data_IF_316211887069
#
_entry.id   IF_316211887069
#
_cell.length_a   1.000
_cell.length_b   1.000
_cell.length_c   1.000
_cell.angle_alpha   90.00
_cell.angle_beta   90.00
_cell.angle_gamma   90.00
#
_symmetry.space_group_name_H-M   'P 1'
#
loop_
_entity.id
_entity.type
_entity.pdbx_description
1 polymer ?
#
# COMPACT_ATOMS: atom_id res chain seq x y z
N UNK A 1 37.40 -3.60 86.41
CA UNK A 1 37.96 -2.70 85.43
C UNK A 1 37.62 -2.98 83.99
N UNK A 2 36.90 -1.73 83.82
CA UNK A 2 36.41 -1.22 82.36
C UNK A 2 36.44 -2.36 81.15
N UNK A 3 35.26 -2.26 80.77
CA UNK A 3 35.11 -1.59 79.83
C UNK A 3 34.71 -2.33 77.85
N UNK A 4 33.75 -2.44 77.36
CA UNK A 4 33.51 -2.50 75.56
C UNK A 4 33.70 -3.70 75.32
N UNK A 5 33.07 -3.80 74.62
CA UNK A 5 32.10 -3.53 73.59
C UNK A 5 31.72 -4.41 72.36
N UNK A 6 30.28 -4.07 71.86
CA UNK A 6 29.21 -4.71 71.32
C UNK A 6 30.01 -5.34 69.97
N UNK A 7 29.39 -5.88 69.20
CA UNK A 7 29.37 -6.53 67.33
C UNK A 7 28.21 -7.13 67.60
N UNK A 8 27.10 -6.24 67.37
CA UNK A 8 25.85 -7.42 66.61
C UNK A 8 25.10 -7.20 64.99
N UNK A 9 25.72 -8.32 64.21
CA UNK A 9 25.35 -8.09 62.70
C UNK A 9 23.59 -8.76 62.67
N UNK A 10 23.13 -7.42 62.08
CA UNK A 10 21.77 -7.56 61.66
C UNK A 10 21.60 -8.10 59.68
N UNK A 11 20.61 -8.87 59.78
CA UNK A 11 20.11 -9.67 58.71
C UNK A 11 19.30 -8.24 57.95
N UNK A 12 19.89 -8.06 56.39
CA UNK A 12 18.83 -7.27 55.37
C UNK A 12 17.42 -8.34 55.52
N UNK A 13 16.78 -8.55 55.27
CA UNK A 13 15.29 -9.05 54.75
C UNK A 13 14.92 -7.96 53.96
N UNK A 14 14.91 -8.01 52.25
CA UNK A 14 14.79 -7.67 51.46
C UNK A 14 12.89 -8.27 50.56
N UNK A 15 12.05 -7.41 51.35
CA UNK A 15 10.81 -7.71 51.14
C UNK A 15 9.98 -6.59 50.39
N UNK A 16 10.20 -7.54 49.04
CA UNK A 16 9.64 -6.68 47.80
C UNK A 16 7.71 -6.49 47.44
N UNK A 17 7.59 -5.82 47.60
CA UNK A 17 6.39 -4.92 47.24
C UNK A 17 5.53 -5.77 45.95
N UNK A 18 5.03 -6.34 45.43
CA UNK A 18 4.13 -6.51 44.26
C UNK A 18 2.76 -5.85 43.95
N UNK A 19 2.97 -4.45 43.62
CA UNK A 19 1.52 -3.89 42.92
C UNK A 19 1.64 -4.22 42.10
N UNK A 20 -0.01 -5.47 42.14
CA UNK A 20 -1.13 -5.68 41.26
C UNK A 20 -1.35 -4.33 40.44
N UNK A 21 -0.81 -4.44 39.47
CA UNK A 21 -1.73 -3.73 38.50
C UNK A 21 -2.59 -4.22 37.52
N UNK A 22 -4.20 -3.95 37.97
CA UNK A 22 -5.14 -4.12 37.12
C UNK A 22 -4.64 -3.83 35.78
N UNK A 23 -4.50 -4.73 34.52
CA UNK A 23 -5.03 -4.41 33.53
C UNK A 23 -5.85 -4.11 32.84
N UNK A 24 -6.26 -3.00 32.44
CA UNK A 24 -7.13 -2.29 31.77
C UNK A 24 -6.96 -3.05 30.37
N UNK A 25 -8.31 -3.15 29.32
CA UNK A 25 -8.28 -3.82 28.57
C UNK A 25 -7.68 -2.40 27.29
N UNK A 26 -6.55 -2.56 26.47
CA UNK A 26 -5.96 -2.05 25.28
C UNK A 26 -7.72 -1.57 24.47
N UNK A 27 -7.79 -0.11 24.69
CA UNK A 27 -8.69 0.61 23.89
C UNK A 27 -8.12 0.60 22.55
N UNK A 28 -8.32 -0.09 21.09
CA UNK A 28 -7.68 0.05 19.81
C UNK A 28 -7.17 1.52 19.71
N UNK A 29 -5.97 1.50 19.67
CA UNK A 29 -5.12 3.09 19.53
C UNK A 29 -5.34 3.17 17.61
N UNK A 30 -6.42 3.43 17.12
CA UNK A 30 -6.72 3.91 15.79
C UNK A 30 -7.27 5.45 16.10
N UNK A 31 -7.13 6.31 16.31
CA UNK A 31 -7.29 7.98 16.22
C UNK A 31 -5.73 8.33 16.40
N UNK A 32 -5.29 9.50 15.82
CA UNK A 32 -4.39 10.53 15.39
C UNK A 32 -3.36 10.52 14.53
N UNK A 33 -4.11 10.15 13.30
CA UNK A 33 -2.69 11.72 12.97
C UNK A 33 -4.24 12.94 12.42
N UNK A 34 -3.77 14.24 13.19
CA UNK A 34 -4.27 15.12 13.10
C UNK A 34 -3.93 16.38 12.20
N UNK A 35 -3.48 15.85 10.72
CA UNK A 35 -3.33 16.74 9.82
C UNK A 35 -3.67 16.00 8.35
N UNK A 36 -4.47 14.84 8.79
CA UNK A 36 -5.01 14.20 7.56
C UNK A 36 -6.59 14.52 6.93
N UNK A 37 -6.57 15.91 5.78
CA UNK A 37 -7.58 16.14 5.04
C UNK A 37 -8.54 14.96 4.35
N UNK A 38 -10.02 14.49 4.50
CA UNK A 38 -10.74 13.68 3.70
C UNK A 38 -11.10 14.21 3.16
N UNK A 39 -11.30 13.87 1.76
CA UNK A 39 -11.97 14.36 0.23
C UNK A 39 -12.38 13.42 -0.34
N UNK A 40 -13.95 13.68 -0.66
CA UNK A 40 -15.23 13.21 -1.54
C UNK A 40 -15.52 14.37 -2.56
N UNK A 41 -15.81 13.86 -3.71
CA UNK A 41 -16.71 14.50 -4.56
C UNK A 41 -17.67 13.53 -5.64
N UNK A 42 -19.03 14.11 -6.15
CA UNK A 42 -19.65 13.08 -7.06
C UNK A 42 -20.03 14.33 -7.71
N UNK A 43 -20.81 14.11 -8.59
CA UNK A 43 -21.00 14.67 -10.32
C UNK A 43 -22.80 14.76 -10.35
N UNK A 44 -23.50 14.33 -9.99
CA UNK A 44 -24.50 14.53 -9.86
C UNK A 44 -25.47 14.38 -9.01
N UNK A 45 -25.93 15.52 -8.83
CA UNK A 45 -25.53 16.81 -8.46
C UNK A 45 -24.21 17.21 -7.97
N UNK A 46 -23.36 18.13 -8.54
CA UNK A 46 -21.98 18.67 -8.39
C UNK A 46 -21.97 18.90 -6.47
N UNK A 47 -20.70 18.22 -6.23
CA UNK A 47 -20.73 18.07 -4.80
C UNK A 47 -19.26 17.76 -4.53
N UNK A 48 -18.69 18.52 -3.58
CA UNK A 48 -17.98 18.62 -2.84
C UNK A 48 -17.66 18.49 -1.19
N UNK A 49 -16.59 17.14 -0.84
CA UNK A 49 -16.68 17.40 0.30
C UNK A 49 -15.27 16.92 1.06
N UNK A 50 -15.23 17.89 2.59
CA UNK A 50 -13.81 17.70 3.33
C UNK A 50 -14.28 17.43 4.20
N UNK A 51 -13.57 16.46 5.27
CA UNK A 51 -12.88 16.64 6.58
C UNK A 51 -11.84 16.66 7.34
N UNK A 52 -12.27 17.65 8.16
CA UNK A 52 -10.06 17.91 8.57
C UNK A 52 -10.24 18.59 10.08
N UNK A 53 -9.89 17.27 10.74
CA UNK A 53 -9.99 17.31 12.59
C UNK A 53 -11.78 16.95 12.66
N UNK A 54 -12.36 17.78 13.26
CA UNK A 54 -13.93 17.60 13.77
C UNK A 54 -14.69 18.07 12.82
N UNK A 55 -14.07 18.94 11.76
CA UNK A 55 -15.31 20.29 10.88
C UNK A 55 -15.18 19.30 9.70
N UNK A 56 -16.57 19.03 9.09
CA UNK A 56 -17.01 18.67 8.29
C UNK A 56 -17.38 20.25 6.93
N UNK A 57 -17.01 20.47 6.29
CA UNK A 57 -16.87 21.22 4.92
C UNK A 57 -18.15 20.43 3.68
N UNK A 58 -19.21 20.76 3.16
CA UNK A 58 -20.48 20.01 2.17
C UNK A 58 -20.65 20.99 1.52
N UNK A 59 -20.26 20.85 0.20
CA UNK A 59 -20.42 22.24 -1.00
C UNK A 59 -21.08 21.67 -2.06
N UNK A 60 -21.99 22.42 -2.40
CA UNK A 60 -23.15 22.14 -3.54
C UNK A 60 -23.18 22.93 -4.70
N UNK A 61 -23.04 22.50 -5.80
CA UNK A 61 -24.07 23.50 -7.04
C UNK A 61 -24.99 24.40 -6.71
N UNK A 62 -25.00 25.50 -6.28
CA UNK A 62 -26.53 26.37 -6.49
C UNK A 62 -26.80 26.25 -4.93
N UNK A 63 -25.98 26.07 -3.65
CA UNK A 63 -26.52 26.30 -2.77
C UNK A 63 -25.63 26.58 -1.92
N UNK A 64 -25.48 27.12 -0.70
CA UNK A 64 -24.49 27.70 0.13
C UNK A 64 -23.92 26.81 0.86
N UNK A 65 -22.60 26.52 1.17
CA UNK A 65 -21.72 26.29 1.86
C UNK A 65 -22.17 25.67 3.34
N UNK A 66 -21.87 24.51 2.93
CA UNK A 66 -22.24 23.49 4.85
C UNK A 66 -21.09 23.60 5.32
N UNK A 67 -20.99 24.04 6.49
CA UNK A 67 -20.55 23.32 6.87
C UNK A 67 -20.59 23.48 9.06
N UNK A 68 -19.68 22.20 9.30
CA UNK A 68 -20.98 21.60 10.51
C UNK A 68 -19.44 20.55 11.37
N UNK A 69 -19.31 20.58 12.75
CA UNK A 69 -18.93 19.41 13.57
C UNK A 69 -19.55 18.08 13.39
N UNK A 70 -18.54 17.37 13.37
CA UNK A 70 -18.57 16.09 13.93
C UNK A 70 -19.46 15.89 15.23
N UNK A 71 -20.28 15.06 15.75
CA UNK A 71 -21.22 14.40 16.87
C UNK A 71 -20.50 13.40 16.78
N UNK A 72 -20.21 12.39 16.26
CA UNK A 72 -20.09 11.42 16.84
C UNK A 72 -19.62 10.31 15.01
N UNK A 73 -18.19 9.46 16.02
CA UNK A 73 -17.58 8.80 14.87
C UNK A 73 -18.61 7.18 15.29
N UNK A 74 -18.84 6.93 14.42
CA UNK A 74 -18.92 5.47 14.63
C UNK A 74 -18.72 4.50 13.21
N UNK A 75 -17.24 4.31 13.46
CA UNK A 75 -16.46 3.59 12.67
C UNK A 75 -15.91 2.10 13.06
N UNK A 76 -16.02 1.20 11.80
CA UNK A 76 -15.65 -0.21 12.57
C UNK A 76 -14.29 -0.38 11.42
N UNK A 77 -14.22 -1.27 11.91
CA UNK A 77 -12.41 -1.71 10.88
C UNK A 77 -12.97 -1.84 9.02
N UNK A 78 -13.79 -1.97 8.76
CA UNK A 78 -14.14 -1.74 7.42
C UNK A 78 -15.07 -0.40 7.07
N UNK A 79 -15.82 0.04 7.85
CA UNK A 79 -16.88 1.05 7.36
C UNK A 79 -16.49 2.70 8.46
N UNK A 80 -16.20 3.56 8.12
CA UNK A 80 -16.15 4.83 8.09
C UNK A 80 -17.49 6.02 8.31
N UNK A 81 -18.54 5.82 9.37
CA UNK A 81 -19.44 6.76 9.30
C UNK A 81 -19.20 7.86 10.15
N UNK A 82 -19.48 9.30 9.66
CA UNK A 82 -19.34 10.81 10.10
C UNK A 82 -20.85 11.05 10.38
N UNK A 83 -20.89 11.49 11.69
CA UNK A 83 -22.59 11.71 12.42
C UNK A 83 -22.50 13.39 12.30
N UNK A 84 -23.33 14.29 11.68
CA UNK A 84 -23.61 15.67 12.15
C UNK A 84 -25.07 15.82 12.93
N UNK A 85 -25.54 16.84 13.04
CA UNK A 85 -27.38 17.27 13.39
C UNK A 85 -28.35 16.54 12.28
N UNK A 86 -27.33 17.34 11.04
CA UNK A 86 -28.22 17.29 10.03
C UNK A 86 -27.68 16.12 8.73
N UNK A 87 -26.63 15.42 8.99
CA UNK A 87 -25.79 14.89 7.98
C UNK A 87 -25.31 13.73 8.45
N UNK A 88 -25.45 12.58 7.54
CA UNK A 88 -24.88 11.43 8.03
C UNK A 88 -23.99 11.35 6.70
N UNK A 89 -22.43 10.96 6.97
CA UNK A 89 -21.66 10.47 5.60
C UNK A 89 -20.95 8.94 5.75
N UNK A 90 -21.34 7.99 4.89
CA UNK A 90 -20.68 6.63 4.71
C UNK A 90 -19.58 6.38 3.97
N UNK A 91 -18.23 6.08 4.41
CA UNK A 91 -17.13 5.40 3.65
C UNK A 91 -16.68 4.05 3.37
N UNK A 92 -17.30 3.45 2.41
CA UNK A 92 -17.13 2.27 2.04
C UNK A 92 -15.24 2.03 0.80
N UNK A 93 -14.56 1.36 1.56
CA UNK A 93 -13.49 0.85 0.87
C UNK A 93 -14.08 0.26 -0.16
N UNK A 94 -14.77 0.39 -0.73
CA UNK A 94 -14.85 -0.02 -2.68
C UNK A 94 -14.46 0.79 -3.45
N UNK A 95 -13.79 0.11 -4.17
CA UNK A 95 -13.40 0.95 -5.26
C UNK A 95 -14.60 1.84 -6.41
N UNK A 96 -14.37 2.89 -6.59
CA UNK A 96 -15.42 3.93 -7.03
C UNK A 96 -15.15 4.99 -8.38
N UNK A 97 -15.29 4.76 -9.56
CA UNK A 97 -14.99 5.64 -10.63
C UNK A 97 -15.94 6.77 -10.62
N UNK A 98 -15.44 7.93 -11.19
CA UNK A 98 -16.04 9.19 -11.45
C UNK A 98 -16.70 9.04 -12.67
N UNK A 99 -17.88 9.56 -12.88
CA UNK A 99 -18.80 8.99 -14.32
C UNK A 99 -18.68 10.30 -15.25
N UNK A 100 -17.95 11.34 -14.73
CA UNK A 100 -17.50 12.70 -15.45
C UNK A 100 -16.61 12.07 -16.18
N UNK A 101 -15.30 12.20 -15.22
CA UNK A 101 -13.74 11.92 -15.42
C UNK A 101 -13.21 10.37 -16.05
N UNK A 102 -13.81 9.77 -15.23
CA UNK A 102 -13.25 8.59 -15.64
C UNK A 102 -12.17 8.09 -14.97
N UNK A 103 -12.34 8.71 -13.62
CA UNK A 103 -11.02 8.24 -12.85
C UNK A 103 -11.60 7.78 -11.81
N UNK A 104 -10.53 6.49 -11.50
CA UNK A 104 -10.90 5.31 -9.77
C UNK A 104 -10.59 6.03 -8.70
N UNK A 105 -11.06 5.80 -7.95
CA UNK A 105 -10.62 6.42 -6.49
C UNK A 105 -10.82 5.03 -5.26
N UNK A 106 -10.14 4.47 -4.22
CA UNK A 106 -10.39 3.54 -3.56
C UNK A 106 -11.87 3.10 -2.38
N UNK A 107 -12.23 4.35 -2.77
CA UNK A 107 -13.39 4.30 -2.05
C UNK A 107 -14.72 4.73 -2.32
N UNK A 108 -15.47 4.32 -1.95
CA UNK A 108 -17.83 4.80 -2.32
C UNK A 108 -17.90 5.51 -0.75
N UNK A 109 -18.16 6.69 -1.37
CA UNK A 109 -18.96 8.15 -0.08
C UNK A 109 -20.04 7.89 -0.67
N UNK A 110 -21.23 7.91 0.34
CA UNK A 110 -22.42 8.60 0.38
C UNK A 110 -22.72 9.72 1.32
N UNK A 111 -23.41 11.05 0.87
CA UNK A 111 -23.63 11.67 1.78
C UNK A 111 -25.37 11.77 1.97
N UNK A 112 -26.04 11.90 2.87
CA UNK A 112 -27.19 12.13 2.95
C UNK A 112 -27.60 13.36 4.13
N UNK A 113 -27.92 13.66 3.48
CA UNK A 113 -28.90 15.36 4.22
C UNK A 113 -30.59 15.10 4.43
N UNK A 114 -30.84 16.16 4.70
CA UNK A 114 -32.49 16.40 4.46
C UNK A 114 -33.41 16.72 3.33
N UNK A 115 -32.28 17.54 2.59
CA UNK A 115 -32.42 17.34 1.18
C UNK A 115 -31.76 16.48 -0.17
N UNK A 116 -31.62 15.37 0.41
CA UNK A 116 -31.30 14.30 -0.38
C UNK A 116 -29.68 13.44 0.25
N UNK A 117 -29.44 12.06 -0.28
CA UNK A 117 -28.44 11.91 -0.77
C UNK A 117 -27.96 12.09 -1.80
N UNK A 118 -26.24 11.85 -1.87
CA UNK A 118 -25.65 12.16 -2.52
C UNK A 118 -24.45 10.64 -3.04
N UNK A 119 -24.15 10.50 -4.27
CA UNK A 119 -22.71 9.40 -4.02
C UNK A 119 -21.96 9.78 -4.74
N UNK A 120 -20.45 9.46 -4.73
CA UNK A 120 -19.16 9.72 -5.00
C UNK A 120 -18.17 9.19 -4.44
N UNK A 121 -17.12 9.28 -5.08
CA UNK A 121 -15.71 9.01 -4.60
C UNK A 121 -14.73 9.67 -4.00
N UNK A 122 -14.17 8.76 -2.96
CA UNK A 122 -13.68 9.54 -2.06
C UNK A 122 -12.08 8.46 -2.12
N UNK A 123 -11.17 9.25 -0.93
CA UNK A 123 -9.37 8.50 -0.45
C UNK A 123 -8.96 8.05 -1.89
N UNK A 124 -8.01 8.08 -1.64
CA UNK A 124 -6.73 7.76 -2.56
C UNK A 124 -7.39 7.68 -3.88
N UNK A 125 -7.25 8.54 -4.89
CA UNK A 125 -7.32 8.17 -6.23
C UNK A 125 -6.39 7.18 -6.71
N UNK A 126 -6.98 6.21 -7.22
CA UNK A 126 -6.15 5.32 -8.10
C UNK A 126 -5.21 6.04 -9.01
N UNK A 127 -4.42 6.77 -8.86
CA UNK A 127 -3.56 7.28 -9.85
C UNK A 127 -2.91 5.95 -10.57
N UNK A 128 -3.09 6.32 -11.90
CA UNK A 128 -2.28 5.57 -12.17
C UNK A 128 -0.63 5.54 -11.86
N UNK A 129 -0.06 5.00 -11.13
CA UNK A 129 1.06 4.90 -10.42
C UNK A 129 1.95 5.43 -11.87
N UNK A 130 2.37 6.51 -11.20
CA UNK A 130 3.77 6.82 -12.40
C UNK A 130 4.79 5.55 -12.42
N UNK A 131 4.21 4.53 -13.15
CA UNK A 131 4.80 2.86 -13.84
C UNK A 131 6.35 3.49 -14.58
N UNK A 132 5.82 4.30 -15.71
CA UNK A 132 6.33 4.56 -16.58
C UNK A 132 7.95 5.27 -16.22
N UNK A 133 9.09 4.60 -16.39
CA UNK A 133 10.20 5.30 -16.52
C UNK A 133 11.03 4.64 -15.35
N UNK A 134 10.08 3.49 -14.79
CA UNK A 134 10.78 3.16 -13.11
C UNK A 134 11.14 1.75 -13.40
N UNK A 135 12.11 1.11 -12.49
CA UNK A 135 12.96 -0.14 -12.43
C UNK A 135 12.32 -0.75 -10.97
N UNK A 136 12.75 -2.50 -10.70
CA UNK A 136 11.88 -2.91 -9.98
C UNK A 136 12.60 -3.61 -9.41
N UNK A 137 12.69 -4.42 -8.20
CA UNK A 137 13.56 -5.41 -8.25
C UNK A 137 11.96 -6.46 -7.21
N UNK A 138 12.18 -8.14 -7.85
CA UNK A 138 11.13 -8.79 -6.97
C UNK A 138 11.33 -9.65 -5.63
N UNK A 139 10.19 -8.74 -4.71
CA UNK A 139 10.68 -9.08 -3.56
C UNK A 139 9.97 -10.11 -3.08
N UNK A 140 9.03 -10.94 -3.53
CA UNK A 140 8.27 -11.90 -3.28
C UNK A 140 7.59 -12.72 -4.63
N UNK A 141 7.63 -14.19 -4.70
CA UNK A 141 6.70 -14.41 -6.04
C UNK A 141 6.08 -15.36 -5.15
N UNK A 142 4.66 -15.23 -5.42
CA UNK A 142 3.47 -15.95 -4.87
C UNK A 142 3.19 -16.30 -3.14
N UNK A 143 3.96 -14.76 -3.00
CA UNK A 143 3.73 -15.01 -1.17
C UNK A 143 5.49 -15.78 -0.80
N UNK A 144 6.45 -16.51 -1.42
CA UNK A 144 7.28 -16.93 -1.32
C UNK A 144 8.70 -15.45 -1.56
N UNK A 145 9.30 -14.78 -0.49
CA UNK A 145 10.19 -13.86 -0.18
C UNK A 145 11.71 -14.65 -0.79
N UNK A 146 11.99 -13.59 -1.98
CA UNK A 146 12.91 -13.28 -2.61
C UNK A 146 14.02 -13.01 -1.39
N UNK A 147 15.05 -13.43 -0.86
CA UNK A 147 15.85 -13.17 0.23
C UNK A 147 16.42 -11.96 -0.27
N UNK A 148 16.72 -11.24 -1.28
CA UNK A 148 18.05 -10.78 -2.10
C UNK A 148 16.91 -9.84 -2.39
N UNK A 149 15.70 -9.64 -2.89
CA UNK A 149 14.75 -8.36 -3.09
C UNK A 149 14.88 -7.62 -1.87
N UNK A 150 15.11 -7.94 -0.82
CA UNK A 150 14.45 -7.37 0.88
C UNK A 150 15.64 -6.66 0.92
N UNK A 151 16.85 -6.60 0.30
CA UNK A 151 17.51 -5.42 0.48
C UNK A 151 17.35 -4.12 0.04
N UNK A 152 17.75 -3.26 1.09
CA UNK A 152 18.04 -1.40 0.54
C UNK A 152 18.09 -1.57 -0.68
N UNK A 153 18.30 -0.62 -1.72
CA UNK A 153 18.25 -0.95 -3.16
C UNK A 153 19.85 0.11 -2.91
N UNK A 154 20.31 -0.81 -3.98
CA UNK A 154 21.78 -0.40 -4.31
C UNK A 154 21.81 0.23 -5.73
N UNK A 155 22.98 0.56 -6.15
CA UNK A 155 23.09 0.99 -7.51
C UNK A 155 23.71 -0.50 -8.12
N UNK A 156 23.80 -1.37 -7.56
CA UNK A 156 23.93 -3.13 -8.33
C UNK A 156 23.02 -3.47 -8.82
N UNK A 157 21.75 -2.80 -8.07
CA UNK A 157 20.60 -3.52 -8.80
C UNK A 157 20.16 -3.04 -10.11
N UNK A 158 20.79 -2.00 -10.57
CA UNK A 158 20.37 -1.21 -11.79
C UNK A 158 21.27 -1.57 -12.62
N UNK A 159 22.70 -2.35 -13.04
CA UNK A 159 23.68 -2.75 -13.74
C UNK A 159 23.22 -3.93 -14.60
N UNK A 160 22.87 -3.18 -15.83
CA UNK A 160 22.81 -4.54 -17.18
C UNK A 160 23.88 -4.82 -17.99
N UNK A 161 24.99 -4.67 -17.43
CA UNK A 161 26.50 -4.92 -17.52
C UNK A 161 26.94 -5.54 -16.46
N UNK A 162 27.39 -6.38 -16.69
CA UNK A 162 28.44 -7.05 -16.12
C UNK A 162 28.87 -7.14 -14.79
N UNK A 163 28.39 -7.69 -13.39
CA UNK A 163 29.46 -8.07 -12.56
C UNK A 163 29.13 -9.37 -11.85
N UNK A 164 30.25 -10.06 -11.41
CA UNK A 164 30.20 -11.42 -11.18
C UNK A 164 29.62 -11.87 -10.02
N UNK A 165 29.64 -10.85 -9.27
CA UNK A 165 28.65 -11.32 -7.73
C UNK A 165 27.50 -10.10 -7.92
N UNK A 166 26.50 -10.20 -8.80
CA UNK A 166 25.40 -9.76 -9.13
C UNK A 166 24.49 -10.70 -8.42
N UNK A 167 23.50 -9.54 -7.81
CA UNK A 167 22.31 -10.66 -7.11
C UNK A 167 21.39 -11.20 -8.42
N UNK A 168 21.32 -12.64 -8.30
CA UNK A 168 20.33 -13.40 -8.83
C UNK A 168 19.25 -13.02 -8.64
N UNK A 169 18.34 -11.87 -8.16
CA UNK A 169 17.40 -11.59 -7.84
C UNK A 169 16.29 -11.24 -9.42
N UNK A 170 15.20 -11.66 -9.66
CA UNK A 170 14.41 -10.78 -11.43
C UNK A 170 14.08 -9.60 -11.05
N UNK A 171 14.05 -8.75 -11.88
CA UNK A 171 14.53 -7.58 -11.85
C UNK A 171 13.29 -6.76 -13.17
N UNK A 172 12.78 -6.26 -13.19
CA UNK A 172 11.59 -5.45 -14.03
C UNK A 172 11.73 -3.97 -14.20
N UNK A 173 12.15 -3.52 -15.28
CA UNK A 173 12.07 -2.12 -15.90
C UNK A 173 11.47 -2.06 -16.72
N UNK A 174 10.53 -0.74 -16.40
CA UNK A 174 9.06 0.13 -17.54
C UNK A 174 9.90 1.11 -17.77
N UNK A 175 9.63 0.82 -19.22
CA UNK A 175 10.31 2.32 -19.91
C UNK A 175 8.87 3.31 -20.02
N UNK A 176 9.23 4.33 -20.72
CA UNK A 176 8.73 5.82 -20.93
C UNK A 176 6.98 5.02 -21.70
N UNK A 177 7.16 4.57 -22.08
CA UNK A 177 5.78 3.61 -22.90
C UNK A 177 5.44 2.66 -22.64
N UNK A 178 5.55 2.22 -21.26
CA UNK A 178 5.29 1.40 -20.88
C UNK A 178 5.91 -0.22 -21.37
N UNK A 179 6.82 -0.47 -22.63
CA UNK A 179 7.20 -1.89 -21.74
C UNK A 179 8.29 -2.37 -21.42
N UNK A 180 8.38 -3.76 -21.58
CA UNK A 180 8.99 -4.26 -19.82
C UNK A 180 10.16 -4.67 -20.74
N UNK A 181 11.00 -4.98 -20.13
CA UNK A 181 12.25 -5.80 -19.60
C UNK A 181 12.85 -5.95 -18.72
N UNK A 182 13.98 -6.86 -18.52
CA UNK A 182 14.61 -7.35 -17.31
C UNK A 182 15.20 -8.25 -17.38
N UNK A 183 15.42 -9.24 -15.71
CA UNK A 183 16.51 -9.98 -15.95
C UNK A 183 15.58 -10.61 -14.91
N UNK A 184 15.63 -12.46 -15.27
CA UNK A 184 14.95 -13.43 -14.22
C UNK A 184 15.56 -14.13 -13.08
N UNK A 185 16.92 -12.97 -13.19
CA UNK A 185 18.24 -13.56 -12.45
C UNK A 185 19.35 -14.39 -13.20
N UNK A 186 18.53 -15.27 -13.94
CA UNK A 186 19.50 -16.11 -14.67
C UNK A 186 19.99 -15.53 -16.53
N UNK A 187 18.51 -14.81 -16.93
CA UNK A 187 18.57 -14.83 -18.58
C UNK A 187 18.10 -13.47 -18.79
N UNK A 188 18.27 -12.02 -19.47
CA UNK A 188 18.02 -10.78 -19.86
C UNK A 188 16.71 -11.11 -20.66
N UNK A 189 15.74 -10.52 -20.56
CA UNK A 189 14.54 -10.42 -21.66
C UNK A 189 14.25 -8.83 -21.79
N UNK A 190 13.45 -9.04 -22.80
CA UNK A 190 12.74 -7.65 -23.38
C UNK A 190 11.91 -8.11 -24.36
N UNK A 191 11.00 -6.78 -24.01
CA UNK A 191 9.88 -7.14 -24.98
C UNK A 191 8.79 -7.92 -24.29
N UNK A 192 7.51 -8.33 -25.25
CA UNK A 192 6.61 -9.22 -24.99
C UNK A 192 5.57 -9.19 -24.17
N UNK A 193 6.05 -7.77 -23.43
CA UNK A 193 4.45 -7.50 -22.31
C UNK A 193 4.56 -5.75 -22.54
N UNK A 194 3.42 -5.05 -22.18
CA UNK A 194 3.65 -3.86 -22.10
C UNK A 194 2.77 -3.54 -20.71
N UNK A 195 2.49 -2.56 -19.77
CA UNK A 195 2.08 -1.94 -18.81
C UNK A 195 1.35 -1.04 -19.07
N UNK A 196 0.34 -0.83 -18.52
CA UNK A 196 -0.66 -0.05 -19.18
C UNK A 196 -0.95 0.99 -18.02
N UNK A 197 -1.16 2.45 -17.75
CA UNK A 197 -0.92 3.59 -16.54
C UNK A 197 -2.77 3.17 -16.10
N UNK A 198 -3.35 2.10 -16.79
CA UNK A 198 -4.94 1.98 -15.74
C UNK A 198 -5.17 0.58 -15.37
N UNK A 199 -3.56 0.08 -15.14
CA UNK A 199 -3.77 -1.45 -14.14
C UNK A 199 -3.77 -2.64 -15.10
N UNK A 200 -3.54 -1.71 -16.20
CA UNK A 200 -3.40 -3.63 -17.20
C UNK A 200 -2.32 -3.78 -18.00
N UNK A 201 -2.14 -5.34 -18.08
CA UNK A 201 -1.09 -5.84 -18.65
C UNK A 201 -1.80 -5.90 -20.27
N UNK A 202 -1.05 -5.94 -21.53
CA UNK A 202 -0.87 -6.30 -22.61
C UNK A 202 0.36 -7.47 -22.88
N UNK A 203 0.28 -8.61 -22.96
CA UNK A 203 1.12 -9.51 -23.96
C UNK A 203 0.73 -9.04 -25.62
N UNK A 204 2.45 -9.40 -25.93
CA UNK A 204 2.55 -9.14 -27.13
C UNK A 204 3.19 -10.83 -27.10
N UNK A 205 3.75 -11.04 -28.77
CA UNK A 205 3.79 -12.38 -29.19
C UNK A 205 5.28 -12.29 -29.53
N UNK A 206 6.07 -11.22 -29.62
CA UNK A 206 7.41 -10.38 -30.17
C UNK A 206 8.31 -10.15 -28.05
N UNK A 207 8.90 -10.86 -27.97
CA UNK A 207 9.91 -10.89 -26.83
C UNK A 207 11.31 -11.80 -27.00
N UNK A 208 12.44 -11.31 -26.77
CA UNK A 208 13.63 -12.03 -26.84
C UNK A 208 13.94 -12.06 -25.47
N UNK A 209 14.90 -13.21 -25.14
CA UNK A 209 15.48 -13.99 -23.78
C UNK A 209 16.64 -14.23 -24.57
N UNK A 210 18.28 -14.03 -23.41
CA UNK A 210 18.95 -14.71 -24.09
C UNK A 210 18.95 -15.88 -23.09
N UNK A 211 20.13 -17.07 -23.50
CA UNK A 211 19.98 -18.59 -22.84
C UNK A 211 21.08 -18.72 -22.50
N UNK A 212 21.68 -18.64 -20.81
CA UNK A 212 22.52 -18.95 -20.22
C UNK A 212 22.36 -20.27 -19.41
N UNK A 213 23.38 -20.70 -18.99
CA UNK A 213 23.52 -21.67 -17.70
C UNK A 213 23.21 -21.34 -16.30
N UNK A 214 22.61 -21.21 -15.44
CA UNK A 214 22.90 -21.05 -14.20
C UNK A 214 22.13 -21.95 -13.31
N UNK A 215 22.94 -22.08 -11.67
CA UNK A 215 22.64 -22.94 -10.87
C UNK A 215 21.28 -23.30 -10.50
N UNK A 216 20.79 -24.66 -10.55
CA UNK A 216 19.58 -24.84 -10.08
C UNK A 216 18.37 -24.10 -9.39
N UNK A 217 18.47 -23.83 -8.83
CA UNK A 217 18.16 -22.72 -7.99
C UNK A 217 17.12 -21.31 -8.54
N UNK A 218 18.38 -21.02 -9.02
CA UNK A 218 18.06 -19.58 -9.88
C UNK A 218 17.53 -20.09 -11.14
N UNK A 219 17.72 -21.44 -11.65
CA UNK A 219 16.66 -21.65 -12.99
C UNK A 219 15.42 -21.99 -12.45
N UNK A 220 14.91 -22.51 -11.45
CA UNK A 220 13.52 -22.95 -10.55
C UNK A 220 13.34 -21.52 -10.68
N UNK A 221 13.91 -20.59 -9.75
CA UNK A 221 12.69 -19.23 -9.58
C UNK A 221 12.88 -18.43 -10.80
N UNK A 222 13.36 -18.87 -11.80
CA UNK A 222 13.47 -17.75 -13.24
C UNK A 222 12.18 -18.68 -13.50
N UNK A 223 12.06 -19.76 -13.45
CA UNK A 223 10.68 -20.72 -14.17
C UNK A 223 9.41 -19.94 -13.37
N UNK A 224 9.48 -19.94 -12.72
CA UNK A 224 8.74 -19.37 -11.57
C UNK A 224 7.95 -17.88 -12.05
N UNK A 225 9.00 -17.56 -11.69
CA UNK A 225 8.85 -15.89 -12.28
C UNK A 225 8.45 -15.31 -13.81
N UNK A 226 9.37 -16.34 -14.74
CA UNK A 226 8.39 -16.02 -16.32
C UNK A 226 7.15 -16.47 -16.35
N UNK A 227 6.79 -17.87 -15.86
CA UNK A 227 5.53 -18.32 -15.56
C UNK A 227 4.25 -17.36 -14.97
N UNK A 228 5.20 -16.89 -13.74
CA UNK A 228 3.74 -15.76 -13.24
C UNK A 228 3.99 -14.19 -14.07
N UNK A 229 4.90 -14.09 -14.45
CA UNK A 229 5.43 -12.76 -15.80
C UNK A 229 3.94 -12.77 -16.88
N UNK A 230 4.21 -14.17 -17.42
CA UNK A 230 3.55 -14.31 -18.64
C UNK A 230 1.90 -14.65 -17.93
N UNK A 231 1.76 -14.74 -17.49
CA UNK A 231 0.24 -15.27 -16.84
C UNK A 231 -0.58 -13.82 -16.02
N UNK A 232 0.30 -13.08 -15.91
CA UNK A 232 -0.17 -11.70 -15.12
C UNK A 232 -0.71 -10.95 -16.10
N UNK A 233 -1.74 -10.69 -15.87
CA UNK A 233 -3.23 -9.30 -16.44
C UNK A 233 -3.36 -8.22 -15.62
N UNK A 234 -2.92 -8.26 -14.67
CA UNK A 234 -2.98 -6.61 -13.78
C UNK A 234 -2.05 -6.56 -12.93
N UNK A 235 -2.02 -5.15 -12.50
CA UNK A 235 -0.90 -4.48 -11.87
C UNK A 235 -1.52 -3.55 -10.95
N UNK A 236 -1.18 -3.10 -9.65
CA UNK A 236 -1.08 -2.10 -8.60
C UNK A 236 0.13 -1.55 -8.01
N UNK A 237 0.04 -0.23 -7.75
CA UNK A 237 1.05 0.03 -7.21
C UNK A 237 0.72 1.13 -6.55
N UNK A 238 1.54 0.63 -5.18
CA UNK A 238 1.10 1.51 -3.76
C UNK A 238 2.89 2.39 -3.19
N UNK A 239 2.84 3.21 -3.17
CA UNK A 239 4.31 4.02 -2.80
C UNK A 239 5.40 3.40 -3.71
N UNK A 240 6.41 2.13 -2.78
CA UNK A 240 7.15 2.16 -3.82
C UNK A 240 7.22 0.70 -3.84
N UNK A 241 6.28 -0.04 -3.59
CA UNK A 241 5.35 -1.53 -3.93
C UNK A 241 4.77 -1.57 -5.34
N UNK A 242 5.27 -2.55 -6.35
CA UNK A 242 4.17 -2.97 -7.29
C UNK A 242 3.96 -4.25 -7.46
N UNK A 243 2.74 -4.41 -7.20
CA UNK A 243 2.03 -5.87 -7.45
C UNK A 243 1.43 -6.11 -9.04
N UNK A 244 2.26 -7.28 -9.45
CA UNK A 244 2.07 -7.80 -10.85
C UNK A 244 0.67 -9.06 -10.21
N UNK A 245 -0.59 -9.59 -10.76
CA UNK A 245 -1.42 -10.15 -10.76
C UNK A 245 -1.82 -10.96 -11.62
N UNK A 246 -2.00 -12.34 -11.58
CA UNK A 246 -2.64 -13.04 -12.45
C UNK A 246 -4.19 -13.29 -12.11
N UNK A 247 -4.56 -13.28 -13.00
CA UNK A 247 -6.09 -14.20 -13.11
C UNK A 247 -7.13 -15.50 -11.55
N UNK A 248 -5.62 -15.86 -11.47
CA UNK A 248 -5.89 -17.02 -10.57
C UNK A 248 -5.31 -16.48 -9.25
N UNK A 249 -5.29 -15.53 -8.97
CA UNK A 249 -4.56 -14.54 -7.57
C UNK A 249 -3.50 -14.53 -7.50
N UNK A 250 -2.52 -15.33 -7.98
CA UNK A 250 -1.10 -15.42 -8.03
C UNK A 250 -0.17 -14.44 -7.81
N UNK A 251 0.76 -13.75 -7.41
CA UNK A 251 1.19 -12.58 -7.16
C UNK A 251 2.43 -11.94 -7.46
N UNK A 252 3.38 -11.50 -8.21
CA UNK A 252 4.89 -11.12 -8.07
C UNK A 252 4.73 -9.47 -7.59
N UNK A 253 5.49 -9.28 -6.30
CA UNK A 253 5.65 -8.26 -5.50
C UNK A 253 6.58 -7.94 -5.28
N UNK A 254 6.68 -6.27 -6.25
CA UNK A 254 8.11 -5.88 -6.85
C UNK A 254 8.31 -4.39 -5.64
N UNK A 255 9.24 -4.11 -5.43
CA UNK A 255 9.44 -2.83 -5.07
C UNK A 255 10.64 -1.87 -6.17
N UNK A 256 10.32 -1.08 -6.04
CA UNK A 256 11.04 0.47 -7.04
C UNK A 256 12.48 0.28 -6.24
N UNK A 257 13.01 0.28 -7.76
CA UNK A 257 14.58 0.73 -7.54
C UNK A 257 15.03 2.02 -7.79
N UNK A 258 15.73 3.15 -7.13
CA UNK A 258 15.86 4.40 -7.37
C UNK A 258 16.51 4.80 -8.96
#
# INVERSE_FOLDING_TARGET
>A
MLMGGLSLSLPLLTGGCSLFHKSSPAVPQSVQNSDDVYQAAGSSPDWHLTLSGNTLTFNRQGAPTQIKTLTEDESDAAHRTYLTKKMKVDVTPQTCTNSTTGQTYSETVTVKTPQGTYHGCGGDPARAAIINGTSWVVTALNGTPVTAGNDRPSLTDATTDMAPDVQQTPTLNINATGDVSGSDGCNRYSGGMTVRPEGRIIHQQSGMNTLMACSGAIMQRADIFNGLLRAATSWQASGSTLTLKTDDDRTIQLRQIL
#
